data_IF_668687722737
#
_entry.id   IF_668687722737
#
_cell.length_a   1.000
_cell.length_b   1.000
_cell.length_c   1.000
_cell.angle_alpha   90.00
_cell.angle_beta   90.00
_cell.angle_gamma   90.00
#
_symmetry.space_group_name_H-M   'P 1'
#
loop_
_entity.id
_entity.type
_entity.pdbx_description
1 polymer ?
#
# COMPACT_ATOMS: atom_id res chain seq x y z
N UNK A 1 -39.34 -31.40 -5.35
CA UNK A 1 -37.76 -31.96 -5.23
C UNK A 1 -37.15 -30.63 -5.38
N UNK A 2 -36.91 -30.00 -4.22
CA UNK A 2 -36.14 -28.43 -4.25
C UNK A 2 -34.55 -29.04 -4.92
N UNK A 3 -34.18 -28.71 -6.10
CA UNK A 3 -32.96 -28.72 -6.08
C UNK A 3 -31.85 -28.00 -5.35
N UNK A 4 -31.14 -29.12 -4.80
CA UNK A 4 -29.99 -28.08 -3.78
C UNK A 4 -29.09 -27.02 -4.53
N UNK A 5 -29.42 -25.89 -4.77
CA UNK A 5 -28.07 -24.80 -4.87
C UNK A 5 -27.13 -25.39 -4.43
N UNK A 6 -26.10 -25.57 -4.93
CA UNK A 6 -24.79 -26.35 -4.95
C UNK A 6 -24.07 -24.89 -5.08
N UNK A 7 -23.77 -24.42 -3.69
CA UNK A 7 -23.16 -22.70 -3.41
C UNK A 7 -21.84 -23.47 -3.46
N UNK A 8 -21.53 -22.77 -5.05
CA UNK A 8 -20.13 -23.08 -5.77
C UNK A 8 -18.60 -22.71 -4.79
N UNK A 9 -17.97 -23.62 -4.03
CA UNK A 9 -17.33 -23.47 -3.20
C UNK A 9 -16.10 -22.37 -3.52
N UNK A 10 -16.14 -22.10 -4.66
CA UNK A 10 -15.03 -21.70 -5.11
C UNK A 10 -15.17 -19.78 -4.96
N UNK A 11 -16.45 -19.41 -4.34
CA UNK A 11 -16.50 -17.92 -3.42
C UNK A 11 -15.52 -18.24 -2.15
N UNK A 12 -14.64 -17.19 -2.02
CA UNK A 12 -13.53 -17.11 -1.13
C UNK A 12 -14.95 -16.33 -0.13
N UNK A 13 -14.83 -17.36 0.96
CA UNK A 13 -15.61 -17.20 1.78
C UNK A 13 -15.29 -16.06 2.94
N UNK A 14 -15.89 -15.03 2.50
CA UNK A 14 -15.04 -13.99 3.07
C UNK A 14 -15.91 -14.21 4.84
N UNK A 15 -14.65 -13.94 5.62
CA UNK A 15 -14.76 -14.04 7.49
C UNK A 15 -14.50 -12.63 7.54
N UNK A 16 -15.48 -11.91 8.20
CA UNK A 16 -15.40 -10.26 8.72
C UNK A 16 -13.89 -10.90 9.82
N UNK A 17 -13.98 -11.45 10.85
CA UNK A 17 -12.91 -11.70 11.76
C UNK A 17 -11.60 -11.66 11.31
N UNK A 18 -11.47 -12.63 10.41
CA UNK A 18 -9.82 -12.18 9.94
C UNK A 18 -9.55 -11.14 9.07
N UNK A 19 -10.70 -10.78 8.58
CA UNK A 19 -10.09 -9.20 7.94
C UNK A 19 -9.74 -8.48 9.33
N UNK A 20 -10.57 -8.03 10.20
CA UNK A 20 -10.17 -7.01 10.93
C UNK A 20 -8.92 -7.46 11.99
N UNK A 21 -8.71 -9.25 11.75
CA UNK A 21 -7.40 -8.98 12.40
C UNK A 21 -6.48 -8.90 11.68
N UNK A 22 -6.45 -8.64 10.58
CA UNK A 22 -5.49 -8.31 9.27
C UNK A 22 -5.05 -6.72 9.44
N UNK A 23 -6.26 -6.03 9.71
CA UNK A 23 -6.29 -4.72 9.46
C UNK A 23 -5.12 -4.31 10.84
N UNK A 24 -5.77 -4.88 12.05
CA UNK A 24 -5.36 -4.12 13.34
C UNK A 24 -3.19 -4.69 13.27
N UNK A 25 -3.12 -6.28 12.42
CA UNK A 25 -1.66 -5.93 12.48
C UNK A 25 -1.14 -5.23 11.45
N UNK A 26 -1.63 -4.83 10.47
CA UNK A 26 -1.15 -3.89 9.59
C UNK A 26 -0.88 -2.87 10.01
N UNK A 27 -2.09 -2.02 10.90
CA UNK A 27 -1.66 -0.79 11.57
C UNK A 27 -0.84 -0.76 12.45
N UNK A 28 -0.33 -2.01 13.09
CA UNK A 28 0.62 -2.02 14.01
C UNK A 28 2.12 -2.24 13.35
N UNK A 29 2.49 -3.05 12.57
CA UNK A 29 3.28 -2.41 11.30
C UNK A 29 3.61 -1.25 10.54
N UNK A 30 2.47 -0.50 10.13
CA UNK A 30 3.07 0.69 10.01
C UNK A 30 3.37 1.90 10.96
N UNK A 31 2.54 1.48 12.50
CA UNK A 31 3.15 2.61 13.41
C UNK A 31 4.58 1.86 14.07
N UNK A 32 5.11 1.00 14.01
CA UNK A 32 6.36 0.23 13.76
C UNK A 32 7.39 0.78 12.44
N UNK A 33 6.42 1.00 11.65
CA UNK A 33 7.57 1.86 10.74
C UNK A 33 7.95 3.50 10.84
N UNK A 34 6.86 4.35 11.71
CA UNK A 34 6.58 5.23 12.01
C UNK A 34 8.07 5.97 13.42
N UNK A 35 8.20 4.80 14.47
CA UNK A 35 9.03 4.72 15.17
C UNK A 35 10.12 4.40 14.97
N UNK A 36 10.81 3.58 13.95
CA UNK A 36 11.58 3.35 13.17
C UNK A 36 12.33 4.56 12.48
N UNK A 37 11.13 4.99 11.71
CA UNK A 37 11.53 6.70 11.20
C UNK A 37 12.12 7.37 11.95
N UNK A 38 11.17 8.01 13.18
CA UNK A 38 11.68 8.55 13.86
C UNK A 38 13.03 8.18 14.97
N UNK A 39 13.20 7.06 15.09
CA UNK A 39 14.48 6.90 15.86
C UNK A 39 15.88 7.71 14.60
N UNK A 40 15.61 6.58 13.19
CA UNK A 40 16.35 6.81 12.03
C UNK A 40 16.84 8.75 12.39
N UNK A 41 15.60 9.53 12.04
CA UNK A 41 15.61 10.99 11.76
C UNK A 41 16.18 11.39 13.01
N UNK A 42 16.56 11.44 14.07
CA UNK A 42 16.27 12.00 15.61
C UNK A 42 18.22 11.46 15.45
N UNK A 43 18.21 10.80 15.49
CA UNK A 43 19.89 9.58 15.59
C UNK A 43 21.19 10.00 14.29
N UNK A 44 20.86 10.11 13.73
CA UNK A 44 21.21 10.26 11.88
C UNK A 44 20.88 11.39 11.46
N UNK A 45 21.40 12.10 10.56
CA UNK A 45 21.52 13.17 9.84
C UNK A 45 22.45 13.23 7.90
N UNK A 46 22.18 14.04 7.28
CA UNK A 46 22.35 13.76 5.88
C UNK A 46 21.83 12.48 4.43
N UNK A 47 22.85 11.91 3.84
CA UNK A 47 22.52 11.48 2.54
C UNK A 47 21.86 9.61 3.72
N UNK A 48 22.70 9.43 5.02
CA UNK A 48 22.32 8.07 5.28
C UNK A 48 21.09 8.04 6.42
N UNK A 49 20.52 9.17 6.91
CA UNK A 49 19.28 9.77 7.27
C UNK A 49 18.55 9.04 6.15
N UNK A 50 18.38 9.86 5.02
CA UNK A 50 17.13 10.33 3.65
C UNK A 50 17.49 8.81 3.18
N UNK A 51 18.42 8.03 3.15
CA UNK A 51 18.56 6.71 2.55
C UNK A 51 17.63 5.67 3.30
N UNK A 52 18.25 5.27 4.71
CA UNK A 52 17.26 4.74 5.83
C UNK A 52 16.01 5.06 5.57
N UNK A 53 15.49 6.19 6.03
CA UNK A 53 14.00 6.61 5.93
C UNK A 53 13.61 6.06 4.76
N UNK A 54 14.24 6.62 3.60
CA UNK A 54 13.48 6.05 2.47
C UNK A 54 13.43 4.73 1.87
N UNK A 55 14.31 3.78 2.69
CA UNK A 55 14.13 2.66 2.32
C UNK A 55 13.05 2.20 3.52
N UNK A 56 12.80 2.60 5.19
CA UNK A 56 12.09 2.20 5.69
C UNK A 56 10.12 2.51 4.99
N UNK A 57 10.12 3.69 5.03
CA UNK A 57 8.57 3.87 3.92
C UNK A 57 8.70 3.18 2.47
N UNK A 58 9.52 2.85 1.99
CA UNK A 58 9.66 1.47 0.53
C UNK A 58 9.03 0.65 1.43
N UNK A 59 9.89 0.27 2.23
CA UNK A 59 9.15 -1.19 2.85
C UNK A 59 7.81 -1.47 3.86
N UNK A 60 7.69 -0.50 4.22
CA UNK A 60 6.04 -0.28 4.98
C UNK A 60 5.03 0.12 3.61
N UNK A 61 5.29 0.90 2.51
CA UNK A 61 4.70 0.76 1.28
C UNK A 61 4.27 -0.55 1.20
N UNK A 62 5.26 -0.92 0.75
CA UNK A 62 5.13 -2.53 -0.03
C UNK A 62 4.26 -3.35 0.58
N UNK A 63 4.69 -3.50 2.02
CA UNK A 63 3.64 -4.06 3.01
C UNK A 63 2.41 -4.11 2.72
N UNK A 64 2.45 -2.64 3.25
CA UNK A 64 0.55 -2.00 2.43
C UNK A 64 0.11 -2.58 1.21
N UNK A 65 0.76 -2.25 0.31
CA UNK A 65 0.32 -2.73 -1.12
C UNK A 65 -0.08 -4.58 -1.11
N UNK A 66 0.82 -4.99 -0.49
CA UNK A 66 0.39 -6.41 -1.43
C UNK A 66 0.48 -7.46 -0.08
N UNK A 67 0.78 -7.03 1.11
CA UNK A 67 0.23 -8.18 2.47
C UNK A 67 -1.14 -8.38 2.29
N UNK A 68 -1.82 -7.48 2.23
CA UNK A 68 -3.65 -7.51 2.10
C UNK A 68 -3.90 -8.60 1.43
N UNK A 69 -3.32 -9.30 0.06
CA UNK A 69 -3.60 -9.68 -0.75
C UNK A 69 -3.26 -11.27 -0.94
N UNK A 70 -2.08 -10.65 0.16
CA UNK A 70 -1.43 -12.49 0.43
C UNK A 70 -2.05 -13.00 1.59
N UNK A 71 -3.20 -12.54 2.15
CA UNK A 71 -4.05 -12.76 3.28
C UNK A 71 -5.01 -13.48 3.27
N UNK A 72 -6.02 -12.70 1.59
CA UNK A 72 -7.10 -13.02 1.06
C UNK A 72 -6.67 -13.93 0.01
N UNK A 73 -5.91 -13.93 -0.37
CA UNK A 73 -5.36 -14.51 -1.76
C UNK A 73 -6.43 -14.76 -3.03
N UNK A 74 -6.91 -13.26 -2.93
CA UNK A 74 -8.67 -12.90 -3.79
C UNK A 74 -7.48 -13.30 -5.27
N UNK A 75 -8.72 -13.92 -5.96
CA UNK A 75 -8.73 -14.25 -7.82
C UNK A 75 -10.06 -13.68 -8.11
N UNK A 76 -11.27 -13.07 -7.58
CA UNK A 76 -12.32 -12.42 -7.92
C UNK A 76 -12.61 -11.60 -7.22
N UNK A 77 -13.54 -10.48 -7.41
CA UNK A 77 -13.66 -9.05 -6.85
C UNK A 77 -13.96 -9.13 -5.58
N UNK A 78 -14.58 -10.18 -5.14
CA UNK A 78 -15.13 -10.06 -3.30
C UNK A 78 -13.68 -10.51 -2.79
N UNK A 79 -12.83 -11.12 -3.31
CA UNK A 79 -11.51 -11.15 -2.51
C UNK A 79 -10.54 -9.94 -2.68
N UNK A 80 -10.62 -8.90 -3.57
CA UNK A 80 -9.93 -8.41 -3.92
C UNK A 80 -10.82 -6.83 -2.78
N UNK A 81 -12.15 -6.77 -3.01
CA UNK A 81 -12.91 -6.01 -2.04
C UNK A 81 -12.52 -5.69 -0.51
N UNK A 82 -12.38 -7.60 -0.41
CA UNK A 82 -11.65 -7.55 1.16
C UNK A 82 -10.55 -7.37 1.42
N UNK A 83 -9.54 -7.46 0.70
CA UNK A 83 -8.25 -6.85 0.88
C UNK A 83 -8.58 -5.55 0.92
N UNK A 84 -8.58 -4.92 0.26
CA UNK A 84 -9.09 -3.19 0.17
C UNK A 84 -9.78 -2.72 1.51
N UNK A 85 -10.57 -3.82 1.69
CA UNK A 85 -11.24 -3.70 3.25
C UNK A 85 -10.23 -3.95 4.77
N UNK A 86 -9.61 -4.82 4.26
CA UNK A 86 -7.79 -4.37 5.21
C UNK A 86 -7.39 -3.46 5.49
N UNK A 87 -6.66 -2.64 3.89
CA UNK A 87 -6.48 -1.04 4.15
C UNK A 87 -7.10 -0.08 4.88
N UNK A 88 -8.46 -0.29 4.75
CA UNK A 88 -9.55 0.55 5.10
C UNK A 88 -9.12 0.24 6.45
N UNK A 89 -9.59 -1.13 7.06
CA UNK A 89 -9.39 -1.20 8.61
C UNK A 89 -7.84 -0.82 9.15
N UNK A 90 -6.75 -0.76 8.74
CA UNK A 90 -5.62 -0.37 9.19
C UNK A 90 -5.61 0.61 9.14
N UNK A 91 -6.08 1.42 8.34
CA UNK A 91 -6.05 3.22 8.78
C UNK A 91 -6.89 3.39 9.58
N UNK A 92 -8.27 2.77 10.11
CA UNK A 92 -9.22 3.15 10.81
C UNK A 92 -8.24 2.54 12.51
N UNK A 93 -7.45 1.48 12.62
CA UNK A 93 -6.83 1.14 13.51
C UNK A 93 -5.63 1.83 13.98
N UNK A 94 -4.79 2.62 12.45
CA UNK A 94 -3.56 3.17 13.41
C UNK A 94 -4.01 4.48 13.46
N UNK A 95 -5.12 5.27 12.74
CA UNK A 95 -5.52 6.74 13.50
C UNK A 95 -5.68 7.01 15.21
N UNK A 96 -6.25 5.83 15.85
CA UNK A 96 -6.10 5.93 17.28
C UNK A 96 -4.55 5.37 17.56
N UNK A 97 -4.18 5.30 16.93
CA UNK A 97 -2.61 4.55 17.96
C UNK A 97 -1.84 6.21 17.66
N UNK A 98 -1.89 6.70 16.12
CA UNK A 98 -1.35 8.03 15.79
C UNK A 98 -1.31 8.96 16.91
N UNK A 99 -3.14 9.43 16.72
CA UNK A 99 -3.43 10.33 17.81
C UNK A 99 -3.13 10.24 19.05
N UNK A 100 -3.32 9.26 19.71
CA UNK A 100 -3.17 8.81 21.24
C UNK A 100 -1.62 8.27 22.07
N UNK A 101 -0.91 7.89 20.79
CA UNK A 101 0.41 7.44 21.03
C UNK A 101 1.22 8.14 20.62
N UNK A 102 1.53 8.08 19.33
CA UNK A 102 2.72 8.49 18.63
C UNK A 102 2.51 9.79 18.59
N UNK A 103 1.80 10.50 18.11
CA UNK A 103 1.67 12.28 18.40
C UNK A 103 2.14 12.57 19.74
N UNK A 104 1.26 12.21 20.96
CA UNK A 104 1.87 12.69 22.36
C UNK A 104 3.34 12.14 22.43
N UNK A 105 4.11 11.12 22.04
CA UNK A 105 5.35 11.03 22.52
C UNK A 105 6.35 11.84 21.62
N UNK A 106 5.84 12.50 20.40
CA UNK A 106 6.55 13.56 19.84
C UNK A 106 7.25 12.35 18.85
N UNK A 107 7.07 11.28 18.38
CA UNK A 107 7.21 10.31 17.62
C UNK A 107 7.34 11.08 15.67
N UNK A 108 7.04 12.59 15.72
CA UNK A 108 6.92 12.96 14.41
C UNK A 108 8.25 13.97 14.68
N UNK A 109 9.28 13.84 13.80
CA UNK A 109 9.79 15.20 14.15
C UNK A 109 9.45 16.60 12.93
N UNK A 110 10.20 17.48 12.56
CA UNK A 110 9.88 18.75 11.50
C UNK A 110 9.98 17.81 10.32
N UNK A 111 10.77 16.69 10.00
CA UNK A 111 10.88 16.45 8.42
C UNK A 111 9.71 16.14 7.94
N UNK A 112 8.47 15.78 9.14
CA UNK A 112 7.33 14.66 9.05
C UNK A 112 6.52 16.05 8.57
N UNK A 113 6.58 17.58 9.19
CA UNK A 113 5.70 18.72 8.34
C UNK A 113 6.91 19.18 7.17
N UNK A 114 7.95 18.96 6.74
CA UNK A 114 8.38 19.36 5.92
C UNK A 114 8.20 18.57 4.45
N UNK A 115 7.34 17.44 4.63
CA UNK A 115 6.71 16.31 3.72
C UNK A 115 4.92 16.49 3.59
N UNK A 116 4.55 17.08 4.37
CA UNK A 116 3.23 17.70 4.21
C UNK A 116 2.41 16.41 5.20
N UNK A 117 3.50 16.05 6.53
CA UNK A 117 2.48 15.20 7.65
C UNK A 117 2.45 16.31 8.71
N UNK A 118 1.19 17.07 8.72
CA UNK A 118 0.82 17.68 9.96
C UNK A 118 -0.52 17.14 10.23
N UNK A 119 -0.75 17.46 11.62
CA UNK A 119 -1.95 16.97 12.35
C UNK A 119 -2.89 17.75 11.67
N UNK A 120 -3.33 18.21 10.82
CA UNK A 120 -4.61 18.81 10.19
C UNK A 120 -5.52 17.91 9.82
N UNK A 121 -6.21 18.17 10.36
CA UNK A 121 -7.99 17.50 10.02
C UNK A 121 -7.98 16.63 8.74
N UNK A 122 -7.99 17.05 7.37
CA UNK A 122 -8.56 16.71 6.68
C UNK A 122 -6.75 15.52 6.20
N UNK A 123 -5.72 14.99 6.67
CA UNK A 123 -5.02 14.25 6.65
C UNK A 123 -5.70 13.00 6.88
N UNK A 124 -6.81 12.48 7.64
CA UNK A 124 -7.29 11.16 7.71
C UNK A 124 -7.89 10.71 6.60
N UNK A 125 -8.82 11.24 6.10
CA UNK A 125 -9.61 11.21 4.79
C UNK A 125 -8.26 11.15 3.56
N UNK A 126 -7.45 11.36 3.86
CA UNK A 126 -6.69 10.95 2.67
C UNK A 126 -5.58 10.06 2.92
N UNK A 127 -5.66 9.68 4.06
CA UNK A 127 -4.46 8.38 4.36
C UNK A 127 -5.69 7.38 4.50
N UNK A 128 -7.19 7.29 4.69
CA UNK A 128 -8.38 6.41 4.38
C UNK A 128 -8.04 5.96 2.98
N UNK A 129 -8.42 7.00 1.81
CA UNK A 129 -8.67 7.01 0.85
C UNK A 129 -7.39 6.70 -0.08
N UNK A 130 -5.88 6.80 0.47
CA UNK A 130 -4.86 6.04 -0.18
C UNK A 130 -4.81 4.65 0.60
N UNK A 131 -4.92 4.69 1.66
CA UNK A 131 -4.15 3.39 2.28
C UNK A 131 -5.76 2.60 1.46
N UNK A 132 -6.67 2.24 1.33
CA UNK A 132 -7.22 1.65 0.79
C UNK A 132 -7.03 1.18 -0.29
N UNK A 133 -6.84 2.17 -1.46
CA UNK A 133 -6.59 2.23 -2.99
C UNK A 133 -5.45 1.50 -3.16
N UNK A 134 -4.32 1.95 -2.46
CA UNK A 134 -3.12 1.13 -2.64
C UNK A 134 -3.08 -0.63 -2.43
N UNK A 135 -3.89 -0.76 -1.25
CA UNK A 135 -4.07 -2.18 -1.25
C UNK A 135 -5.38 -2.72 -2.27
N UNK A 136 -6.29 -1.69 -2.59
CA UNK A 136 -7.08 -2.23 -4.00
C UNK A 136 -6.20 -2.81 -5.16
N UNK A 137 -5.40 -1.71 -5.34
CA UNK A 137 -4.37 -1.99 -6.26
C UNK A 137 -3.32 -3.20 -6.40
N UNK A 138 -2.79 -3.16 -5.43
CA UNK A 138 -1.63 -4.34 -5.14
C UNK A 138 -2.65 -5.49 -5.07
N UNK A 139 -3.95 -5.91 -4.65
CA UNK A 139 -4.56 -6.85 -4.88
C UNK A 139 -5.40 -7.25 -5.88
N UNK A 140 -5.04 -6.75 -7.07
CA UNK A 140 -5.77 -6.44 -8.15
C UNK A 140 -4.47 -7.24 -9.41
N UNK A 141 -3.03 -6.62 -9.25
CA UNK A 141 -1.74 -6.99 -9.42
C UNK A 141 -1.73 -8.58 -9.09
N UNK A 142 -2.09 -9.11 -7.66
CA UNK A 142 -2.34 -10.17 -7.21
C UNK A 142 -3.07 -11.07 -8.31
N UNK A 143 -4.24 -10.97 -7.89
CA UNK A 143 -5.07 -11.27 -8.48
C UNK A 143 -5.14 -11.61 -10.02
N UNK A 144 -4.48 -10.48 -10.76
CA UNK A 144 -4.30 -11.03 -12.64
C UNK A 144 -3.13 -12.21 -12.60
N UNK A 145 -2.36 -11.91 -11.52
CA UNK A 145 -0.68 -13.01 -11.51
C UNK A 145 -1.37 -14.89 -11.38
N UNK A 146 -2.53 -14.84 -10.77
CA UNK A 146 -2.50 -15.75 -10.22
C UNK A 146 -4.03 -16.10 -11.20
N UNK A 147 -4.54 -15.35 -11.55
CA UNK A 147 -5.26 -16.33 -12.70
C UNK A 147 -4.34 -16.06 -14.39
N UNK A 148 -3.41 -16.14 -14.19
CA UNK A 148 -2.93 -16.06 -15.72
C UNK A 148 -1.86 -17.61 -15.47
N UNK A 149 -1.10 -17.68 -14.35
CA UNK A 149 -0.12 -18.37 -13.63
C UNK A 149 -0.49 -19.22 -12.52
N UNK A 150 -1.67 -19.46 -12.21
CA UNK A 150 -2.07 -20.31 -11.12
C UNK A 150 -1.31 -20.21 -9.60
N UNK A 151 -0.55 -18.78 -9.71
CA UNK A 151 0.26 -18.30 -8.26
C UNK A 151 0.45 -16.81 -8.02
N UNK A 152 0.19 -16.27 -7.77
CA UNK A 152 0.92 -15.03 -7.19
C UNK A 152 2.20 -14.87 -6.70
N UNK A 153 2.85 -14.02 -7.36
CA UNK A 153 4.55 -14.15 -6.79
C UNK A 153 4.35 -12.49 -6.36
N UNK A 154 4.76 -12.54 -5.04
CA UNK A 154 4.82 -11.14 -4.30
C UNK A 154 5.78 -10.21 -4.93
N UNK A 155 7.51 -11.04 -4.92
CA UNK A 155 8.81 -10.34 -5.67
C UNK A 155 8.16 -9.50 -6.85
N UNK A 156 7.66 -10.32 -7.88
CA UNK A 156 7.36 -10.31 -8.98
C UNK A 156 6.70 -8.97 -9.20
N UNK A 157 5.42 -8.61 -8.38
CA UNK A 157 4.52 -7.75 -8.26
C UNK A 157 5.70 -6.60 -8.01
N UNK A 158 6.49 -6.74 -6.94
CA UNK A 158 6.93 -5.66 -6.09
C UNK A 158 7.98 -5.01 -7.20
N UNK A 159 8.59 -5.77 -8.09
CA UNK A 159 9.55 -5.37 -9.15
C UNK A 159 9.00 -4.59 -10.36
N UNK A 160 7.37 -5.14 -11.01
CA UNK A 160 6.57 -4.62 -11.53
C UNK A 160 6.54 -3.52 -10.72
N UNK A 161 5.93 -3.09 -9.87
CA UNK A 161 5.36 -1.66 -9.50
C UNK A 161 6.66 -0.62 -9.21
N UNK A 162 7.97 -0.97 -8.91
CA UNK A 162 9.00 -0.66 -8.74
C UNK A 162 9.48 -0.02 -9.98
N UNK A 163 9.70 -0.95 -11.21
CA UNK A 163 10.34 -0.36 -12.23
C UNK A 163 9.01 0.71 -12.65
N UNK A 164 7.98 0.48 -12.91
CA UNK A 164 6.99 0.76 -13.25
C UNK A 164 6.85 2.54 -12.92
N UNK A 165 6.80 2.45 -11.27
CA UNK A 165 6.77 3.69 -10.45
C UNK A 165 7.85 4.48 -11.17
N UNK A 166 9.11 3.97 -11.28
CA UNK A 166 10.11 4.29 -11.74
C UNK A 166 10.38 5.23 -12.46
N UNK A 167 9.62 4.56 -13.93
CA UNK A 167 9.46 5.04 -14.99
C UNK A 167 8.53 6.24 -15.23
N UNK A 168 7.84 6.43 -14.40
CA UNK A 168 6.50 6.80 -14.63
C UNK A 168 7.35 8.53 -13.94
N UNK A 169 8.33 7.88 -12.70
CA UNK A 169 9.01 9.52 -11.82
C UNK A 169 10.38 9.89 -12.86
N UNK A 170 10.04 9.18 -13.85
CA UNK A 170 11.46 9.57 -14.74
C UNK A 170 10.87 10.32 -15.55
N UNK A 171 10.07 9.90 -16.61
CA UNK A 171 8.91 10.88 -17.57
C UNK A 171 8.57 12.25 -17.10
N UNK A 172 7.84 12.06 -15.66
CA UNK A 172 7.47 13.25 -15.21
C UNK A 172 8.31 14.14 -15.05
N UNK A 173 10.07 13.87 -14.49
CA UNK A 173 11.28 14.96 -14.17
C UNK A 173 11.16 15.12 -15.60
N UNK A 174 11.70 14.45 -16.60
CA UNK A 174 11.77 14.29 -17.67
C UNK A 174 10.99 15.78 -18.40
N UNK A 175 9.82 15.55 -18.66
CA UNK A 175 8.50 16.51 -19.15
C UNK A 175 8.83 17.87 -18.36
N UNK A 176 9.55 18.06 -17.27
CA UNK A 176 9.30 18.77 -16.55
C UNK A 176 7.78 19.77 -16.09
N UNK A 177 7.06 18.07 -15.56
CA UNK A 177 5.36 17.91 -15.56
C UNK A 177 5.80 19.30 -13.72
N UNK A 178 4.49 19.70 -13.70
CA UNK A 178 4.44 21.02 -12.62
C UNK A 178 5.28 20.22 -11.35
N UNK A 179 5.81 20.66 -10.53
CA UNK A 179 6.54 20.73 -8.79
C UNK A 179 7.29 18.68 -9.31
N UNK A 180 6.97 18.53 -10.70
CA UNK A 180 7.84 16.97 -10.77
C UNK A 180 9.85 17.85 -10.90
N UNK A 181 10.57 16.84 -10.27
CA UNK A 181 11.88 16.92 -10.54
C UNK A 181 12.55 15.67 -10.23
N UNK A 182 13.84 15.77 -10.58
CA UNK A 182 15.22 14.23 -10.22
C UNK A 182 15.04 13.97 -8.86
N UNK A 183 14.03 14.28 -7.75
CA UNK A 183 14.47 14.15 -6.59
C UNK A 183 13.23 12.96 -5.96
N UNK A 184 13.45 12.78 -4.71
CA UNK A 184 12.94 11.96 -4.21
C UNK A 184 10.96 11.66 -3.78
N UNK A 185 10.50 13.18 -3.80
CA UNK A 185 9.29 13.50 -3.93
C UNK A 185 9.06 13.26 -4.70
N UNK A 186 9.42 13.43 -5.80
CA UNK A 186 8.61 13.17 -7.22
C UNK A 186 8.67 11.64 -7.28
N UNK A 187 9.29 10.70 -7.11
CA UNK A 187 9.34 9.34 -7.51
C UNK A 187 8.49 8.73 -6.07
N UNK A 188 8.63 8.94 -5.16
CA UNK A 188 7.52 8.81 -3.69
C UNK A 188 5.95 8.85 -4.63
N UNK A 189 5.56 10.39 -4.65
CA UNK A 189 3.88 10.55 -5.76
C UNK A 189 4.15 9.38 -7.11
N UNK A 190 5.18 9.30 -7.68
CA UNK A 190 4.62 8.25 -9.07
C UNK A 190 4.21 7.21 -8.76
N UNK A 191 4.79 6.33 -7.93
CA UNK A 191 3.86 5.35 -7.03
C UNK A 191 2.89 5.22 -6.77
N UNK A 192 1.74 6.10 -7.08
CA UNK A 192 0.27 6.12 -7.44
C UNK A 192 -0.06 6.11 -8.59
N UNK A 193 0.60 6.58 -9.47
CA UNK A 193 0.24 6.41 -11.21
C UNK A 193 0.75 5.16 -11.74
N UNK A 194 2.08 4.65 -10.60
CA UNK A 194 2.79 3.71 -11.04
C UNK A 194 2.11 2.36 -10.80
N UNK A 195 1.32 2.53 -10.06
CA UNK A 195 0.50 1.37 -9.50
C UNK A 195 -0.76 0.97 -10.47
N UNK A 196 -1.51 2.10 -10.98
CA UNK A 196 -2.59 1.88 -11.77
C UNK A 196 -1.95 1.42 -12.95
N UNK A 197 -0.87 1.97 -13.54
CA UNK A 197 -0.01 1.73 -15.02
C UNK A 197 0.20 -0.25 -14.85
N UNK A 198 0.49 -0.40 -13.85
CA UNK A 198 1.33 -2.02 -13.42
C UNK A 198 -0.13 -2.38 -13.27
N UNK A 199 -1.27 -2.18 -12.99
CA UNK A 199 -2.46 -2.98 -12.50
C UNK A 199 -2.78 -3.16 -14.59
N UNK A 200 -2.84 -2.48 -14.80
CA UNK A 200 -3.06 -2.16 -16.10
C UNK A 200 -2.45 -3.31 -17.16
N UNK A 201 -1.07 -3.45 -16.91
CA UNK A 201 -0.32 -4.11 -17.55
C UNK A 201 -0.37 -5.45 -17.27
N UNK A 202 -0.58 -6.04 -16.05
CA UNK A 202 -1.03 -7.02 -15.22
C UNK A 202 -2.22 -7.75 -15.83
N UNK A 203 -3.16 -6.57 -16.32
CA UNK A 203 -4.24 -6.91 -16.55
C UNK A 203 -4.33 -7.44 -18.44
N UNK A 204 -3.13 -6.74 -19.12
CA UNK A 204 -3.47 -7.15 -20.54
C UNK A 204 -3.13 -8.24 -21.05
N UNK A 205 -2.37 -9.06 -19.82
CA UNK A 205 -1.63 -10.68 -19.93
C UNK A 205 -3.17 -11.53 -19.70
N UNK A 206 -3.86 -11.13 -19.07
CA UNK A 206 -5.52 -12.06 -18.42
C UNK A 206 -6.45 -12.65 -19.54
N UNK A 207 -6.40 -11.59 -20.70
CA UNK A 207 -7.60 -11.81 -21.33
C UNK A 207 -7.17 -12.92 -22.52
N UNK A 208 -6.68 -13.82 -22.09
CA UNK A 208 -6.85 -15.32 -22.80
C UNK A 208 -7.02 -16.39 -21.90
N UNK A 209 -8.16 -15.91 -21.58
CA UNK A 209 -9.06 -17.36 -20.88
C UNK A 209 -10.46 -17.88 -21.25
#
# INVERSE_FOLDING_TARGET
>A
MATAVQVDSRFDQIKIAPIVRASAILAIVQSLCVVVVSIITRSLSGTIEHALTGIVVYIGAMITIFWPGTRIRPRQIDGISAAAGIGLGATWFFVPIDALILQPLGMYTNRWHEVGGGSIWWYIPVWWMAGTFITWQGSWILAHQANRTGQASVPQAIVLVTVVSAIVGALAAAVHFPLAGWNVPTFAVALMPGLVVANAISALGSRRG
#
